data_IF_518885508291
#
_entry.id   IF_518885508291
#
_cell.length_a   1.000
_cell.length_b   1.000
_cell.length_c   1.000
_cell.angle_alpha   90.00
_cell.angle_beta   90.00
_cell.angle_gamma   90.00
#
_symmetry.space_group_name_H-M   'P 1'
#
loop_
_entity.id
_entity.type
_entity.pdbx_description
1 polymer ?
#
# COMPACT_ATOMS: atom_id res chain seq x y z
N UNK A 1 24.06 5.80 -14.58
CA UNK A 1 23.47 4.99 -15.48
C UNK A 1 22.57 6.01 -16.04
N UNK A 2 22.09 6.39 -17.19
CA UNK A 2 21.44 7.76 -17.62
C UNK A 2 19.97 7.56 -17.99
N UNK A 3 19.07 8.23 -17.45
CA UNK A 3 17.44 8.32 -17.58
C UNK A 3 17.00 7.67 -18.66
N UNK A 4 17.20 7.32 -19.43
CA UNK A 4 16.90 6.45 -21.12
C UNK A 4 17.25 5.24 -20.90
N UNK A 5 18.86 5.08 -20.07
CA UNK A 5 18.38 3.13 -19.08
C UNK A 5 17.93 2.41 -18.25
N UNK A 6 17.59 3.84 -17.89
CA UNK A 6 16.40 3.34 -16.95
C UNK A 6 15.55 3.15 -17.07
N UNK A 7 14.78 3.98 -18.06
CA UNK A 7 13.28 3.89 -18.21
C UNK A 7 13.18 2.58 -18.95
N UNK A 8 14.26 2.47 -19.56
CA UNK A 8 14.14 0.92 -20.99
C UNK A 8 14.52 -0.04 -19.71
N UNK A 9 14.76 -0.43 -18.23
CA UNK A 9 15.00 -0.88 -17.30
C UNK A 9 14.19 -1.20 -16.57
N UNK A 10 12.90 -0.71 -16.73
CA UNK A 10 12.30 -0.36 -15.61
C UNK A 10 11.24 -0.84 -16.78
N UNK A 11 10.93 -0.20 -18.00
CA UNK A 11 9.64 -0.88 -18.50
C UNK A 11 10.05 -2.24 -19.15
N UNK A 12 11.25 -3.03 -19.01
CA UNK A 12 11.36 -4.58 -19.60
C UNK A 12 11.74 -5.02 -18.05
N UNK A 13 11.31 -4.60 -17.04
CA UNK A 13 10.75 -5.16 -15.34
C UNK A 13 9.46 -5.02 -15.48
N UNK A 14 8.66 -3.90 -15.93
CA UNK A 14 7.64 -4.18 -15.43
C UNK A 14 6.57 -5.07 -16.79
N UNK A 15 7.36 -5.04 -17.94
CA UNK A 15 6.48 -6.14 -18.75
C UNK A 15 6.54 -7.49 -18.52
N UNK A 16 7.50 -7.98 -17.37
CA UNK A 16 7.42 -9.25 -16.74
C UNK A 16 5.82 -9.74 -16.47
N UNK A 17 5.19 -10.24 -17.26
CA UNK A 17 3.93 -10.87 -16.74
C UNK A 17 4.01 -12.03 -15.69
N UNK A 18 4.95 -12.31 -15.51
CA UNK A 18 5.21 -13.50 -14.56
C UNK A 18 5.23 -12.83 -12.85
N UNK A 19 5.46 -11.52 -12.90
CA UNK A 19 5.78 -10.55 -11.65
C UNK A 19 4.81 -9.87 -11.73
N UNK A 20 4.50 -9.20 -12.65
CA UNK A 20 3.51 -8.19 -13.64
C UNK A 20 1.97 -8.16 -13.88
N UNK A 21 0.87 -7.85 -13.77
CA UNK A 21 -0.20 -7.51 -14.66
C UNK A 21 -0.48 -6.09 -14.57
N UNK A 22 -1.18 -5.94 -15.65
CA UNK A 22 -1.32 -4.41 -16.07
C UNK A 22 -2.90 -4.63 -15.83
N UNK A 23 -3.36 -3.64 -15.37
CA UNK A 23 -4.87 -3.27 -14.76
C UNK A 23 -5.65 -2.18 -15.48
N UNK A 24 -6.62 -1.93 -16.50
CA UNK A 24 -6.76 -1.22 -17.37
C UNK A 24 -7.60 0.15 -16.44
N UNK A 25 -7.92 -0.14 -15.27
CA UNK A 25 -8.02 0.95 -14.64
C UNK A 25 -7.97 0.98 -13.45
N UNK A 26 -7.28 1.72 -13.00
CA UNK A 26 -6.57 2.16 -10.97
C UNK A 26 -8.22 2.14 -10.60
N UNK A 27 -8.96 3.23 -11.32
CA UNK A 27 -9.99 3.25 -9.79
C UNK A 27 -11.23 2.07 -9.62
N UNK A 28 -10.79 0.93 -10.46
CA UNK A 28 -11.56 0.19 -10.02
C UNK A 28 -11.23 -0.83 -9.42
N UNK A 29 -10.53 -0.80 -9.47
CA UNK A 29 -8.86 -1.58 -8.35
C UNK A 29 -9.41 -1.35 -6.50
N UNK A 30 -8.96 0.45 -6.98
CA UNK A 30 -9.29 1.27 -5.49
C UNK A 30 -10.75 1.14 -4.86
N UNK A 31 -11.94 1.27 -5.78
CA UNK A 31 -13.60 0.78 -5.44
C UNK A 31 -13.39 -0.52 -4.89
N UNK A 32 -12.97 -1.52 -5.52
CA UNK A 32 -12.96 -2.56 -4.89
C UNK A 32 -12.40 -3.17 -3.60
N UNK A 33 -11.38 -2.61 -3.54
CA UNK A 33 -10.31 -2.86 -2.10
C UNK A 33 -11.40 -1.84 -1.44
N UNK A 34 -11.71 -0.88 -1.45
CA UNK A 34 -12.39 0.52 -0.79
C UNK A 34 -13.67 -0.37 0.14
N UNK A 35 -14.32 -1.67 -0.80
CA UNK A 35 -15.44 -2.29 -0.73
C UNK A 35 -15.08 -3.44 0.17
N UNK A 36 -14.06 -3.87 -0.45
CA UNK A 36 -13.53 -5.06 0.30
C UNK A 36 -13.04 -4.91 2.23
N UNK A 37 -12.43 -3.71 2.38
CA UNK A 37 -11.95 -3.14 3.63
C UNK A 37 -13.15 -2.89 4.41
N UNK A 38 -14.42 -1.69 3.91
CA UNK A 38 -15.67 -1.44 4.32
C UNK A 38 -15.88 -2.79 5.17
N UNK A 39 -16.29 -3.88 4.20
CA UNK A 39 -17.06 -5.43 4.06
C UNK A 39 -16.40 -5.87 5.59
N UNK A 40 -14.86 -5.96 5.73
CA UNK A 40 -14.72 -6.25 6.60
C UNK A 40 -14.41 -5.51 7.97
N UNK A 41 -14.60 -4.33 7.54
CA UNK A 41 -14.54 -3.08 9.04
C UNK A 41 -16.14 -3.21 9.90
N UNK A 42 -16.98 -3.47 8.77
CA UNK A 42 -18.14 -3.71 9.50
C UNK A 42 -18.79 -4.25 10.14
N UNK A 43 -18.55 -5.59 10.70
CA UNK A 43 -18.39 -6.55 11.72
C UNK A 43 -17.63 -6.24 12.74
N UNK A 44 -16.30 -5.69 12.47
CA UNK A 44 -15.63 -5.36 13.43
C UNK A 44 -16.30 -3.96 14.67
N UNK A 45 -17.04 -3.03 13.94
CA UNK A 45 -17.92 -1.88 14.98
C UNK A 45 -19.18 -2.40 14.52
N UNK A 46 -19.70 -3.58 14.09
CA UNK A 46 -20.71 -4.17 15.02
C UNK A 46 -21.09 -4.61 16.40
N UNK A 47 -19.62 -5.14 16.45
CA UNK A 47 -18.83 -6.08 17.45
C UNK A 47 -18.50 -5.40 18.44
N UNK A 48 -18.64 -4.11 18.79
CA UNK A 48 -17.63 -2.77 19.08
C UNK A 48 -16.30 -3.35 19.26
N UNK A 49 -15.55 -3.69 18.70
CA UNK A 49 -14.35 -4.12 18.93
C UNK A 49 -13.40 -3.13 18.37
N UNK A 50 -14.33 -2.64 17.35
CA UNK A 50 -13.48 -0.73 17.46
C UNK A 50 -14.46 0.28 17.48
N UNK A 51 -14.03 1.52 17.83
CA UNK A 51 -14.77 2.45 18.17
C UNK A 51 -15.64 3.50 16.72
N UNK A 52 -16.60 4.15 16.73
CA UNK A 52 -16.88 4.89 15.81
C UNK A 52 -15.86 5.91 15.15
N UNK A 53 -14.97 6.24 15.70
CA UNK A 53 -13.59 7.13 15.43
C UNK A 53 -12.98 6.30 14.56
N UNK A 54 -12.65 5.11 15.04
CA UNK A 54 -11.74 4.42 14.73
C UNK A 54 -12.28 3.76 13.39
N UNK A 55 -13.10 3.33 13.23
CA UNK A 55 -14.23 3.00 11.92
C UNK A 55 -13.89 4.13 11.15
N UNK A 56 -14.52 5.48 11.53
CA UNK A 56 -14.24 6.61 10.59
C UNK A 56 -12.64 7.04 9.88
N UNK A 57 -11.94 6.90 10.88
CA UNK A 57 -10.75 6.98 10.20
C UNK A 57 -9.76 5.90 9.77
N UNK A 58 -10.69 5.03 9.64
CA UNK A 58 -10.16 3.30 8.99
C UNK A 58 -10.68 3.36 7.80
N UNK A 59 -12.01 4.36 7.35
CA UNK A 59 -12.99 4.35 6.36
C UNK A 59 -12.56 5.17 5.68
N UNK A 60 -11.78 4.50 4.61
CA UNK A 60 -10.81 5.22 3.19
C UNK A 60 -11.71 6.20 2.69
N UNK A 61 -11.76 7.36 2.39
CA UNK A 61 -12.31 8.27 1.77
C UNK A 61 -10.95 9.16 0.88
N UNK A 62 -10.97 9.19 -0.32
CA UNK A 62 -10.34 10.23 -1.40
C UNK A 62 -8.57 9.70 -1.29
N UNK A 63 -8.44 8.52 -1.59
CA UNK A 63 -7.31 7.95 -1.32
C UNK A 63 -6.69 7.57 -2.92
N UNK A 64 -5.29 7.73 -2.82
CA UNK A 64 -4.53 7.81 -4.32
C UNK A 64 -4.02 6.12 -4.20
N UNK A 65 -4.02 5.79 -5.32
CA UNK A 65 -2.65 4.31 -5.50
C UNK A 65 -1.46 4.71 -4.96
N UNK A 66 -0.73 3.41 -4.90
CA UNK A 66 0.80 3.71 -4.18
C UNK A 66 1.38 3.91 -5.47
N UNK A 67 2.24 5.10 -5.77
CA UNK A 67 2.82 5.24 -6.80
C UNK A 67 4.31 5.18 -6.67
N UNK A 68 4.76 4.59 -8.42
CA UNK A 68 6.48 4.20 -7.94
C UNK A 68 6.99 5.50 -8.45
N UNK A 69 8.11 6.11 -7.51
CA UNK A 69 9.40 6.90 -7.81
C UNK A 69 9.72 6.53 -8.40
N UNK A 70 10.30 7.76 -9.64
CA UNK A 70 10.97 7.74 -10.84
C UNK A 70 12.42 7.95 -10.38
N UNK A 71 12.88 8.08 -9.40
CA UNK A 71 14.32 7.88 -8.57
C UNK A 71 14.61 6.83 -8.84
N UNK A 72 16.10 6.55 -9.55
CA UNK A 72 16.88 5.48 -9.70
C UNK A 72 17.44 5.50 -8.01
N UNK A 73 17.23 4.48 -7.04
CA UNK A 73 18.28 4.12 -6.31
C UNK A 73 19.40 4.07 -6.84
N UNK A 74 20.61 4.74 -6.11
CA UNK A 74 22.33 4.61 -6.61
C UNK A 74 22.34 3.02 -6.85
N UNK A 75 22.89 2.60 -8.20
CA UNK A 75 22.84 1.26 -8.43
C UNK A 75 24.17 1.03 -8.53
N UNK A 76 25.01 -0.01 -7.83
CA UNK A 76 25.71 -0.87 -7.62
C UNK A 76 25.89 -1.61 -8.92
N UNK A 77 27.08 -1.79 -10.08
CA UNK A 77 26.73 -2.69 -11.28
C UNK A 77 26.40 -3.73 -11.58
N UNK A 78 26.10 -4.64 -10.55
CA UNK A 78 25.74 -5.88 -10.87
C UNK A 78 24.40 -5.72 -10.25
N UNK A 79 23.88 -4.74 -9.26
CA UNK A 79 22.42 -4.93 -8.86
C UNK A 79 21.17 -5.17 -9.22
N UNK A 80 20.28 -6.04 -9.17
CA UNK A 80 18.79 -5.48 -10.25
C UNK A 80 18.38 -4.61 -9.78
N UNK A 81 17.72 -3.52 -10.63
CA UNK A 81 16.41 -2.67 -10.29
C UNK A 81 16.13 -2.55 -9.27
N UNK A 82 16.32 -2.13 -8.08
CA UNK A 82 14.72 -1.89 -6.81
C UNK A 82 13.77 -0.94 -6.69
N UNK A 83 12.58 -1.02 -7.45
CA UNK A 83 11.53 0.00 -7.64
C UNK A 83 11.31 0.31 -6.14
N UNK A 84 10.83 1.72 -5.80
CA UNK A 84 10.61 2.20 -4.86
C UNK A 84 9.14 2.48 -4.78
N UNK A 85 8.04 1.77 -3.66
CA UNK A 85 6.86 2.66 -4.11
C UNK A 85 6.52 3.37 -2.93
N UNK A 86 6.07 4.86 -3.28
CA UNK A 86 5.31 5.84 -1.89
C UNK A 86 4.28 5.27 -1.75
N UNK A 87 3.43 4.90 -0.62
CA UNK A 87 2.53 4.55 0.04
C UNK A 87 2.08 5.89 0.84
N UNK A 88 2.37 6.86 0.90
CA UNK A 88 1.69 8.03 1.61
C UNK A 88 0.92 8.11 1.21
N UNK A 89 -0.59 8.84 2.20
CA UNK A 89 -1.77 8.48 1.37
C UNK A 89 -2.59 7.58 0.31
N UNK A 90 -1.97 7.04 0.63
CA UNK A 90 -2.90 5.48 -0.51
C UNK A 90 -3.31 4.20 0.99
N UNK A 91 -4.05 3.72 -0.10
CA UNK A 91 -5.60 2.76 0.61
C UNK A 91 -5.25 2.11 1.92
N UNK A 92 -3.79 1.33 1.76
CA UNK A 92 -3.06 1.21 2.91
C UNK A 92 -2.83 2.12 4.09
N UNK A 93 -2.43 2.77 4.01
CA UNK A 93 -1.16 3.72 4.56
C UNK A 93 -2.21 3.99 6.13
N UNK A 94 -3.39 4.04 6.02
CA UNK A 94 -4.58 4.18 7.79
C UNK A 94 -4.47 3.03 8.33
N UNK A 95 -4.77 1.89 7.26
CA UNK A 95 -5.26 0.37 7.78
C UNK A 95 -3.58 -0.16 8.54
N UNK A 96 -2.77 0.23 8.05
CA UNK A 96 -1.40 -0.13 8.43
C UNK A 96 -1.20 0.61 9.71
N UNK A 97 -1.29 1.85 9.70
CA UNK A 97 -0.63 2.87 10.38
C UNK A 97 -1.63 2.34 12.20
N UNK A 98 -2.78 2.14 11.74
CA UNK A 98 -3.70 1.67 12.62
C UNK A 98 -3.32 0.13 13.38
N UNK A 99 -2.79 -1.03 12.24
CA UNK A 99 -2.40 -2.28 12.76
C UNK A 99 -1.03 -2.04 13.59
N UNK A 100 -0.63 -1.01 13.47
CA UNK A 100 1.16 -0.87 14.01
C UNK A 100 0.87 -0.61 15.60
N UNK A 101 -0.04 0.40 15.22
CA UNK A 101 -0.91 1.18 17.05
C UNK A 101 -1.26 -0.13 17.73
N UNK A 102 -1.90 -0.64 17.11
CA UNK A 102 -2.63 -1.79 17.74
C UNK A 102 -1.21 -2.86 18.48
N UNK A 103 -0.35 -3.47 17.48
CA UNK A 103 0.62 -4.36 17.57
C UNK A 103 1.68 -3.51 19.05
N UNK A 104 2.00 -2.08 18.98
CA UNK A 104 2.58 -1.82 20.04
C UNK A 104 1.71 -1.65 21.44
N UNK A 105 0.47 -1.82 21.23
CA UNK A 105 -0.42 -1.98 22.25
C UNK A 105 0.05 -3.29 23.35
N UNK A 106 -0.18 -4.23 22.46
CA UNK A 106 -0.24 -5.62 22.76
C UNK A 106 1.16 -5.96 23.00
N UNK A 107 2.13 -5.46 22.43
CA UNK A 107 3.68 -5.93 22.93
C UNK A 107 4.11 -4.93 24.32
N UNK A 108 3.28 -4.10 24.58
CA UNK A 108 3.52 -2.96 25.73
C UNK A 108 2.82 -4.24 27.09
N UNK A 109 0.68 -4.73 26.35
CA UNK A 109 0.38 -5.83 27.72
C UNK A 109 0.97 -6.78 27.65
N UNK A 110 2.02 -7.15 27.08
CA UNK A 110 2.80 -8.85 27.52
C UNK A 110 3.98 -8.72 28.24
N UNK A 111 4.52 -8.10 28.45
CA UNK A 111 5.89 -7.43 29.40
C UNK A 111 5.66 -6.98 31.24
N UNK A 112 4.32 -7.27 31.27
CA UNK A 112 3.33 -7.11 32.76
C UNK A 112 3.39 -8.38 33.19
#
# INVERSE_FOLDING_TARGET
MNRTNYIDKMNTLLRDQTKFQTHESCKELDEKIERQLTTRLKPLKRYQYISEDAYIGLKLSGTHPPRLHDLPTIHKLEVRLRPIIGMSNSLYHSTAKWLVRLSEVISRSATT
#
